data_IF_517051213813
#
_entry.id   IF_517051213813
#
_cell.length_a   1.000
_cell.length_b   1.000
_cell.length_c   1.000
_cell.angle_alpha   90.00
_cell.angle_beta   90.00
_cell.angle_gamma   90.00
#
_symmetry.space_group_name_H-M   'P 1'
#
loop_
_entity.id
_entity.type
_entity.pdbx_description
1 polymer ?
#
# COMPACT_ATOMS: atom_id res chain seq x y z
N UNK A 1 55.82 34.65 57.34
CA UNK A 1 55.01 34.31 56.96
C UNK A 1 54.76 34.20 55.20
N UNK A 2 54.09 32.87 54.85
CA UNK A 2 54.23 32.58 53.37
C UNK A 2 53.03 32.23 52.87
N UNK A 3 52.31 33.13 52.25
CA UNK A 3 51.26 33.18 51.97
C UNK A 3 51.03 31.92 50.41
N UNK A 4 50.79 31.17 50.14
CA UNK A 4 50.67 29.84 48.96
C UNK A 4 49.72 30.58 48.09
N UNK A 5 50.02 30.84 46.85
CA UNK A 5 49.13 30.70 45.60
C UNK A 5 48.71 30.10 44.81
N UNK A 6 47.40 29.21 45.07
CA UNK A 6 46.83 27.97 44.24
C UNK A 6 46.40 28.79 43.07
N UNK A 7 46.68 28.26 42.11
CA UNK A 7 46.36 28.12 40.93
C UNK A 7 45.72 26.96 40.40
N UNK A 8 44.55 27.72 40.35
CA UNK A 8 43.07 26.68 39.75
C UNK A 8 43.20 26.71 38.06
N UNK A 9 43.74 25.41 37.42
CA UNK A 9 44.03 24.92 35.95
C UNK A 9 42.51 24.66 35.52
N UNK A 10 41.74 25.46 34.73
CA UNK A 10 40.26 25.39 34.05
C UNK A 10 41.19 24.27 33.23
N UNK A 11 40.53 23.22 32.80
CA UNK A 11 40.21 22.64 31.65
C UNK A 11 38.99 23.05 30.70
N UNK A 12 39.22 23.17 29.20
CA UNK A 12 38.12 23.63 28.42
C UNK A 12 37.40 22.04 28.21
N UNK A 13 36.65 21.85 28.57
CA UNK A 13 35.21 20.53 28.03
C UNK A 13 35.09 20.80 26.73
N UNK A 14 35.72 20.19 25.52
CA UNK A 14 35.57 20.53 23.95
C UNK A 14 34.35 19.83 23.74
N UNK A 15 33.04 19.99 23.77
CA UNK A 15 31.72 19.10 23.37
C UNK A 15 31.78 19.13 22.21
N UNK A 16 32.33 18.26 21.49
CA UNK A 16 31.89 17.56 19.91
C UNK A 16 30.75 17.37 20.17
N UNK A 17 30.10 18.13 19.49
CA UNK A 17 28.65 18.11 18.69
C UNK A 17 29.00 17.16 17.55
N UNK A 18 28.82 16.01 17.19
CA UNK A 18 28.61 14.99 16.28
C UNK A 18 27.02 15.14 15.05
N UNK A 19 27.73 16.18 14.11
CA UNK A 19 26.44 16.13 13.56
C UNK A 19 26.09 15.03 12.84
N UNK A 20 25.27 14.01 13.28
CA UNK A 20 24.78 12.73 12.27
C UNK A 20 24.05 13.43 11.05
N UNK A 21 25.18 13.18 9.94
CA UNK A 21 24.54 13.36 8.58
C UNK A 21 23.64 12.35 7.89
N UNK A 22 22.59 12.80 8.04
CA UNK A 22 21.21 12.73 7.80
C UNK A 22 21.47 12.22 6.16
N UNK A 23 22.01 10.78 6.12
CA UNK A 23 21.93 10.61 4.35
C UNK A 23 20.89 10.17 3.93
N UNK A 24 20.21 11.42 3.00
CA UNK A 24 18.80 11.13 2.47
C UNK A 24 19.35 10.14 1.43
N UNK A 25 18.57 8.90 1.76
CA UNK A 25 18.34 7.84 0.83
C UNK A 25 17.52 8.18 -0.14
N UNK A 26 18.43 7.79 -1.31
CA UNK A 26 17.35 8.07 -2.69
C UNK A 26 15.60 6.98 -2.78
N UNK A 27 14.98 8.12 -2.89
CA UNK A 27 13.25 7.60 -3.02
C UNK A 27 12.84 7.91 -3.93
N UNK A 28 11.86 7.04 -4.68
CA UNK A 28 10.60 7.73 -5.70
C UNK A 28 9.04 7.57 -4.93
N UNK A 29 8.74 8.79 -5.62
CA UNK A 29 7.04 9.18 -4.68
C UNK A 29 6.24 8.73 -5.96
N UNK A 30 5.36 8.59 -5.40
CA UNK A 30 3.48 8.35 -6.36
C UNK A 30 3.04 8.67 -5.89
N UNK A 31 2.37 9.71 -6.09
CA UNK A 31 1.38 10.63 -5.11
C UNK A 31 0.26 10.28 -5.66
N UNK A 32 -1.04 10.75 -3.80
CA UNK A 32 -2.09 10.01 -4.10
C UNK A 32 -3.24 10.15 -5.64
N UNK A 33 -3.25 11.27 -6.49
CA UNK A 33 -4.08 11.22 -7.44
C UNK A 33 -3.61 10.01 -8.51
N UNK A 34 -2.12 9.84 -8.31
CA UNK A 34 -1.02 8.95 -9.48
C UNK A 34 -2.04 7.35 -9.11
N UNK A 35 -1.62 7.13 -7.97
CA UNK A 35 -2.33 6.18 -7.39
C UNK A 35 -4.14 5.50 -7.77
N UNK A 36 -4.69 7.08 -7.63
CA UNK A 36 -6.12 6.93 -7.79
C UNK A 36 -6.62 6.46 -9.17
N UNK A 37 -5.69 7.22 -9.85
CA UNK A 37 -5.89 7.08 -11.28
C UNK A 37 -5.52 5.58 -11.96
N UNK A 38 -4.27 5.45 -11.54
CA UNK A 38 -3.88 4.26 -11.91
C UNK A 38 -4.90 2.90 -11.23
N UNK A 39 -5.64 2.99 -10.19
CA UNK A 39 -6.43 1.97 -9.55
C UNK A 39 -7.33 2.32 -10.61
N UNK A 40 -8.19 3.01 -10.72
CA UNK A 40 -9.38 3.51 -11.23
C UNK A 40 -9.66 3.01 -13.11
N UNK A 41 -8.41 3.59 -13.39
CA UNK A 41 -8.21 2.47 -14.48
C UNK A 41 -8.76 1.06 -15.15
N UNK A 42 -8.36 0.24 -13.83
CA UNK A 42 -8.77 -0.86 -13.84
C UNK A 42 -9.85 -1.60 -13.78
N UNK A 43 -10.98 -0.26 -13.49
CA UNK A 43 -12.18 -0.94 -13.50
C UNK A 43 -13.40 -0.53 -14.28
N UNK A 44 -14.58 -1.01 -14.33
CA UNK A 44 -15.06 -1.93 -13.50
C UNK A 44 -14.52 -2.92 -13.44
N UNK A 45 -14.31 -4.24 -12.64
CA UNK A 45 -14.14 -5.39 -12.31
C UNK A 45 -14.95 -6.56 -12.24
N UNK A 46 -15.08 -7.74 -13.13
CA UNK A 46 -16.10 -8.73 -13.07
C UNK A 46 -15.86 -9.72 -12.26
N UNK A 47 -16.42 -10.11 -11.07
CA UNK A 47 -15.80 -11.94 -10.76
C UNK A 47 -17.22 -12.77 -10.36
N UNK A 48 -17.17 -13.96 -11.30
CA UNK A 48 -17.92 -14.84 -11.09
C UNK A 48 -17.66 -15.62 -9.79
N UNK A 49 -19.09 -16.03 -9.11
CA UNK A 49 -19.07 -16.33 -7.71
C UNK A 49 -19.90 -17.59 -8.12
N UNK A 50 -19.00 -18.97 -7.32
CA UNK A 50 -19.80 -20.03 -8.11
C UNK A 50 -20.83 -20.42 -9.20
N UNK A 51 -20.98 -19.38 -10.26
CA UNK A 51 -21.73 -19.64 -11.28
C UNK A 51 -22.99 -19.14 -11.22
N UNK A 52 -23.37 -18.40 -9.83
CA UNK A 52 -24.85 -18.07 -9.16
C UNK A 52 -24.57 -16.88 -9.14
N UNK A 53 -23.91 -16.19 -8.47
CA UNK A 53 -23.38 -14.64 -8.98
C UNK A 53 -22.20 -14.16 -9.87
N UNK A 54 -22.68 -12.95 -10.07
CA UNK A 54 -21.91 -11.79 -10.77
C UNK A 54 -21.39 -10.65 -9.97
N UNK A 55 -20.29 -10.62 -9.30
CA UNK A 55 -19.67 -9.03 -8.65
C UNK A 55 -19.15 -8.27 -9.66
N UNK A 56 -20.11 -7.40 -9.26
CA UNK A 56 -19.10 -5.67 -10.34
C UNK A 56 -18.62 -5.03 -9.55
N UNK A 57 -16.99 -4.77 -9.20
CA UNK A 57 -16.83 -3.93 -8.53
C UNK A 57 -16.65 -2.66 -9.88
N UNK A 58 -16.89 -1.52 -8.53
CA UNK A 58 -17.28 -0.11 -9.51
C UNK A 58 -15.54 0.59 -9.35
N UNK A 59 -15.04 1.48 -9.45
CA UNK A 59 -13.93 2.14 -9.59
C UNK A 59 -13.42 2.41 -7.68
N UNK A 60 -12.71 2.18 -7.42
CA UNK A 60 -12.68 2.53 -5.39
C UNK A 60 -12.17 3.76 -5.58
N UNK A 61 -12.26 4.37 -4.27
CA UNK A 61 -12.13 5.32 -3.64
C UNK A 61 -10.56 5.31 -2.65
N UNK A 62 -9.71 5.87 -3.01
CA UNK A 62 -8.18 5.14 -2.23
C UNK A 62 -8.20 6.45 -0.99
N UNK A 63 -7.91 5.20 0.08
CA UNK A 63 -7.74 6.01 1.59
C UNK A 63 -6.02 5.47 1.76
N UNK A 64 -5.18 6.65 2.27
CA UNK A 64 -4.11 6.77 2.64
C UNK A 64 -3.93 6.31 3.99
N UNK A 65 -3.22 5.54 4.87
CA UNK A 65 -3.01 4.89 5.71
C UNK A 65 -2.06 4.65 6.46
N UNK A 66 -1.29 5.96 6.99
CA UNK A 66 0.12 6.36 7.04
C UNK A 66 0.72 4.98 8.51
N UNK A 67 0.06 5.31 9.42
CA UNK A 67 -0.37 4.74 10.89
C UNK A 67 -0.21 3.58 10.94
N UNK A 68 -0.77 2.23 9.75
CA UNK A 68 -0.43 0.97 9.22
C UNK A 68 0.42 1.10 8.10
N UNK A 69 0.94 1.64 7.51
CA UNK A 69 1.32 1.58 6.20
C UNK A 69 0.68 0.65 5.57
N UNK A 70 -0.52 1.19 5.02
CA UNK A 70 -2.02 0.71 4.25
C UNK A 70 -2.53 1.17 3.49
N UNK A 71 -2.90 1.04 2.45
CA UNK A 71 -3.99 1.27 1.53
C UNK A 71 -4.84 1.00 2.15
N UNK A 72 -6.36 1.95 1.82
CA UNK A 72 -7.44 1.24 2.40
C UNK A 72 -8.55 2.08 0.99
N UNK A 73 -9.34 0.99 0.70
CA UNK A 73 -10.25 0.99 -0.69
C UNK A 73 -12.20 1.20 -0.38
N UNK A 74 -12.58 2.02 -0.56
CA UNK A 74 -13.93 2.15 -0.23
C UNK A 74 -14.79 1.97 -1.98
N UNK A 75 -14.84 1.01 -2.32
CA UNK A 75 -15.74 0.84 -3.22
C UNK A 75 -17.68 0.50 -3.57
N UNK A 76 -18.10 0.46 -4.59
CA UNK A 76 -19.52 0.26 -4.70
C UNK A 76 -19.24 -1.07 -5.36
N UNK A 77 -20.56 -1.93 -4.99
CA UNK A 77 -20.38 -3.30 -5.77
C UNK A 77 -21.30 -3.60 -5.82
N UNK A 78 -21.98 -4.05 -7.37
CA UNK A 78 -22.83 -4.13 -7.78
C UNK A 78 -22.76 -6.28 -8.26
N UNK A 79 -23.91 -6.50 -7.53
CA UNK A 79 -24.64 -8.27 -7.79
C UNK A 79 -25.28 -8.70 -7.70
N UNK A 80 -25.30 -9.59 -9.20
CA UNK A 80 -26.66 -9.91 -10.10
C UNK A 80 -26.24 -11.46 -9.96
N UNK A 81 -26.77 -12.08 -11.55
CA UNK A 81 -26.89 -13.70 -11.54
C UNK A 81 -27.76 -14.41 -11.09
N UNK A 82 -28.09 -15.55 -11.62
CA UNK A 82 -29.18 -16.58 -11.87
C UNK A 82 -29.61 -16.78 -10.02
N UNK A 83 -28.97 -16.42 -9.32
CA UNK A 83 -29.12 -16.15 -7.54
C UNK A 83 -30.41 -15.19 -7.17
N UNK A 84 -30.35 -14.45 -8.01
CA UNK A 84 -30.52 -13.23 -7.31
C UNK A 84 -32.26 -12.98 -8.61
N UNK A 85 -32.85 -12.59 -7.74
CA UNK A 85 -34.31 -11.92 -8.40
C UNK A 85 -34.19 -10.63 -9.00
N UNK A 86 -33.21 -10.06 -8.74
CA UNK A 86 -33.08 -8.49 -9.48
C UNK A 86 -31.44 -8.46 -8.78
N UNK A 87 -30.88 -7.52 -9.60
CA UNK A 87 -29.35 -7.03 -9.26
C UNK A 87 -29.70 -6.24 -7.99
N UNK A 88 -28.78 -6.33 -7.25
CA UNK A 88 -28.76 -5.83 -5.64
C UNK A 88 -27.24 -4.51 -5.97
N UNK A 89 -27.22 -3.39 -4.84
CA UNK A 89 -25.79 -2.91 -5.08
C UNK A 89 -25.53 -2.80 -3.23
N UNK A 90 -24.24 -2.82 -3.26
CA UNK A 90 -23.93 -2.53 -1.69
C UNK A 90 -22.63 -1.90 -1.38
N UNK A 91 -21.30 -1.86 -0.77
CA UNK A 91 -20.39 -1.62 -0.45
C UNK A 91 -19.40 -2.36 -0.15
N UNK A 92 -18.48 -2.45 0.06
CA UNK A 92 -16.75 -3.12 -0.05
C UNK A 92 -15.65 -2.33 0.69
N UNK A 93 -15.09 -2.78 1.74
CA UNK A 93 -14.43 -1.75 2.13
C UNK A 93 -12.81 -2.64 2.22
N UNK A 94 -11.72 -2.50 2.23
CA UNK A 94 -10.70 -3.48 2.30
C UNK A 94 -9.09 -2.47 2.61
N UNK A 95 -8.40 -2.80 3.10
CA UNK A 95 -7.27 -2.46 3.51
C UNK A 95 -5.86 -3.47 3.26
N UNK A 96 -5.51 -3.15 2.21
CA UNK A 96 -3.64 -3.57 2.34
C UNK A 96 -2.38 -3.21 2.44
N UNK A 97 -1.54 -3.82 2.59
CA UNK A 97 -0.18 -3.35 2.44
C UNK A 97 0.75 -3.49 1.03
N UNK A 98 1.63 -2.88 0.86
CA UNK A 98 2.43 -3.09 -0.53
C UNK A 98 3.50 -3.81 -0.42
N UNK A 99 3.64 -4.23 -1.46
CA UNK A 99 5.24 -5.09 -1.90
C UNK A 99 5.82 -4.64 -3.09
N UNK A 100 7.03 -4.19 -3.21
CA UNK A 100 7.58 -4.43 -4.78
C UNK A 100 7.66 -5.87 -5.20
N UNK A 101 6.95 -5.77 -6.93
CA UNK A 101 7.47 -7.64 -7.19
C UNK A 101 8.74 -6.77 -8.09
N UNK A 102 10.14 -7.47 -7.85
CA UNK A 102 10.63 -7.50 -8.81
C UNK A 102 11.05 -7.90 -10.42
N UNK A 103 10.55 -9.19 -10.76
CA UNK A 103 9.99 -9.89 -11.76
C UNK A 103 9.33 -8.79 -12.82
N UNK A 104 8.72 -8.37 -12.34
CA UNK A 104 7.93 -7.26 -13.24
C UNK A 104 7.98 -5.76 -13.15
N UNK A 105 8.97 -5.43 -11.89
CA UNK A 105 8.89 -4.07 -11.75
C UNK A 105 7.93 -3.30 -11.24
N UNK A 106 6.71 -3.95 -10.58
CA UNK A 106 5.24 -3.87 -10.29
C UNK A 106 5.45 -3.49 -8.77
N UNK A 107 4.10 -2.46 -8.25
CA UNK A 107 3.64 -3.04 -6.88
C UNK A 107 2.51 -3.14 -7.09
N UNK A 108 2.47 -3.81 -5.95
CA UNK A 108 1.08 -5.30 -5.74
C UNK A 108 0.77 -4.68 -4.59
N UNK A 109 -0.78 -4.86 -4.36
CA UNK A 109 -1.76 -5.13 -3.26
C UNK A 109 -1.04 -6.64 -2.45
N UNK A 110 -0.89 -6.32 -0.89
CA UNK A 110 -0.60 -7.76 -0.48
C UNK A 110 -0.93 -7.75 1.44
N UNK A 111 -1.54 -8.48 1.30
CA UNK A 111 -1.81 -8.60 3.26
C UNK A 111 -2.90 -7.64 3.31
N UNK A 112 -4.10 -8.26 2.28
CA UNK A 112 -5.38 -7.66 2.10
C UNK A 112 -6.08 -8.15 3.70
N UNK A 113 -7.28 -7.29 3.91
CA UNK A 113 -7.92 -7.78 5.20
C UNK A 113 -9.53 -7.02 4.81
N UNK A 114 -10.07 -7.83 4.47
CA UNK A 114 -11.90 -7.22 4.09
C UNK A 114 -12.29 -6.10 5.34
N UNK A 115 -12.73 -5.33 5.08
CA UNK A 115 -13.16 -4.37 6.86
C UNK A 115 -15.07 -4.84 6.89
N UNK A 116 -15.44 -4.78 5.88
CA UNK A 116 -16.78 -4.90 5.82
C UNK A 116 -17.04 -5.34 3.61
N UNK A 117 -18.27 -6.02 3.98
CA UNK A 117 -18.55 -6.55 2.45
C UNK A 117 -20.38 -6.46 2.67
N UNK A 118 -20.99 -5.26 2.68
CA UNK A 118 -22.43 -4.85 2.26
C UNK A 118 -23.26 -4.72 1.55
N UNK A 119 -24.09 -5.86 1.26
CA UNK A 119 -25.02 -6.08 0.12
C UNK A 119 -26.37 -6.44 0.62
N UNK A 120 -27.08 -5.04 0.39
CA UNK A 120 -28.11 -4.66 0.99
C UNK A 120 -29.99 -5.55 0.04
N UNK A 121 -30.49 -6.11 0.71
CA UNK A 121 -31.62 -6.90 0.16
C UNK A 121 -31.37 -8.37 -0.46
N UNK A 122 -29.81 -8.62 0.00
CA UNK A 122 -29.71 -10.01 -0.61
C UNK A 122 -30.49 -10.97 0.01
N UNK A 123 -30.90 -12.20 -0.79
CA UNK A 123 -31.14 -13.38 0.13
C UNK A 123 -30.37 -14.02 0.84
N UNK A 124 -30.95 -14.97 1.75
CA UNK A 124 -29.99 -15.14 3.27
C UNK A 124 -29.02 -16.45 2.25
N UNK A 125 -29.66 -17.15 1.36
CA UNK A 125 -28.42 -18.42 0.68
C UNK A 125 -27.39 -17.77 0.38
N UNK A 126 -27.90 -16.72 -1.00
CA UNK A 126 -26.67 -16.17 -1.29
C UNK A 126 -26.11 -14.58 -0.63
N UNK A 127 -26.60 -14.29 0.53
CA UNK A 127 -26.03 -13.93 1.30
C UNK A 127 -24.95 -14.57 2.25
N UNK A 128 -25.23 -15.97 3.09
CA UNK A 128 -24.55 -16.71 3.48
C UNK A 128 -23.10 -17.68 2.45
N UNK A 129 -23.31 -17.48 1.31
CA UNK A 129 -22.57 -17.80 0.51
C UNK A 129 -21.38 -16.57 0.40
N UNK A 130 -21.96 -15.74 -0.05
CA UNK A 130 -20.78 -14.45 0.19
C UNK A 130 -20.10 -14.07 1.44
N UNK A 131 -20.71 -14.32 2.88
CA UNK A 131 -20.14 -14.22 3.69
C UNK A 131 -19.23 -15.30 3.89
N UNK A 132 -19.02 -16.62 3.30
CA UNK A 132 -18.26 -17.29 3.80
C UNK A 132 -16.89 -17.39 2.90
N UNK A 133 -17.43 -17.05 1.62
CA UNK A 133 -16.18 -17.49 0.16
C UNK A 133 -15.63 -15.96 -0.20
N UNK A 134 -16.35 -14.83 0.28
CA UNK A 134 -16.20 -13.68 0.03
C UNK A 134 -15.03 -13.28 0.41
N UNK A 135 -14.46 -12.99 1.48
CA UNK A 135 -13.00 -12.99 2.46
C UNK A 135 -11.88 -13.82 1.37
N UNK A 136 -12.02 -14.79 1.13
CA UNK A 136 -10.81 -15.73 0.40
C UNK A 136 -10.67 -15.19 -1.14
N UNK A 137 -12.12 -15.25 -1.54
CA UNK A 137 -11.96 -14.44 -3.32
C UNK A 137 -11.39 -13.31 -3.04
N UNK A 138 -11.88 -12.38 -2.31
CA UNK A 138 -11.24 -11.28 -2.53
C UNK A 138 -9.57 -10.93 -2.35
N UNK A 139 -9.45 -11.41 -1.63
CA UNK A 139 -8.13 -12.03 -1.53
C UNK A 139 -7.12 -12.55 -2.40
N UNK A 140 -7.51 -13.40 -2.87
CA UNK A 140 -7.24 -14.16 -3.62
C UNK A 140 -6.85 -13.66 -5.41
N UNK A 141 -8.15 -12.69 -5.43
CA UNK A 141 -8.26 -11.83 -6.88
C UNK A 141 -7.39 -10.54 -6.71
N UNK A 142 -7.51 -9.90 -5.47
CA UNK A 142 -6.52 -8.72 -5.42
C UNK A 142 -5.30 -8.82 -4.95
N UNK A 143 -4.47 -10.27 -4.51
CA UNK A 143 -3.03 -10.46 -4.66
C UNK A 143 -2.64 -10.25 -6.03
N UNK A 144 -3.52 -10.39 -7.09
CA UNK A 144 -2.32 -9.98 -8.34
C UNK A 144 -2.48 -8.73 -9.07
N UNK A 145 -3.09 -7.88 -8.29
CA UNK A 145 -3.18 -6.73 -8.77
C UNK A 145 -2.53 -5.76 -8.84
N UNK A 146 -1.74 -5.42 -10.29
CA UNK A 146 -0.76 -4.21 -10.13
C UNK A 146 -1.30 -2.79 -9.79
N UNK A 147 -0.93 -2.29 -8.61
CA UNK A 147 -0.90 -1.12 -9.03
C UNK A 147 -0.51 -0.07 -9.69
N UNK A 148 0.72 0.07 -9.30
CA UNK A 148 1.62 0.45 -10.82
C UNK A 148 2.33 -0.17 -11.02
N UNK A 149 3.27 0.03 -11.85
CA UNK A 149 4.37 -0.40 -12.34
C UNK A 149 5.43 0.72 -12.57
N UNK A 150 6.87 0.78 -12.27
CA UNK A 150 7.88 1.03 -12.64
C UNK A 150 8.61 1.27 -13.48
N UNK A 151 8.58 2.15 -14.77
CA UNK A 151 9.14 2.35 -16.19
C UNK A 151 10.80 2.52 -15.71
N UNK A 152 11.72 1.95 -16.74
CA UNK A 152 12.95 2.52 -16.50
C UNK A 152 13.02 3.38 -16.52
N UNK A 153 12.62 4.58 -16.41
CA UNK A 153 13.16 6.16 -16.39
C UNK A 153 12.70 6.13 -14.71
N UNK A 154 11.85 5.92 -14.13
CA UNK A 154 11.75 6.01 -12.55
C UNK A 154 13.16 5.32 -11.69
N UNK A 155 13.18 3.73 -12.48
CA UNK A 155 14.77 3.14 -11.71
C UNK A 155 15.89 3.53 -12.32
N UNK A 156 15.95 4.29 -13.52
CA UNK A 156 17.18 4.70 -14.29
C UNK A 156 18.10 5.49 -12.95
N UNK A 157 18.17 6.18 -11.93
CA UNK A 157 19.21 6.76 -10.99
C UNK A 157 19.36 5.76 -9.87
N UNK A 158 18.76 4.71 -9.88
CA UNK A 158 18.45 3.59 -8.70
C UNK A 158 19.66 2.86 -9.37
N UNK A 159 19.07 2.16 -10.53
CA UNK A 159 20.07 1.15 -11.21
C UNK A 159 21.31 1.38 -11.30
N UNK A 160 22.27 3.24 -11.46
CA UNK A 160 22.89 3.38 -12.15
C UNK A 160 23.78 3.90 -10.49
N UNK A 161 23.24 3.47 -9.55
CA UNK A 161 24.18 3.73 -8.38
C UNK A 161 23.92 1.68 -7.71
N UNK A 162 23.48 0.92 -8.61
CA UNK A 162 23.35 -0.57 -8.09
C UNK A 162 22.55 -0.60 -6.92
N UNK A 163 21.56 0.03 -7.33
CA UNK A 163 20.16 0.19 -5.86
C UNK A 163 19.15 -0.27 -6.78
N UNK A 164 18.41 -1.00 -5.90
CA UNK A 164 16.86 -1.78 -6.21
C UNK A 164 15.74 -1.33 -4.91
N UNK A 165 14.47 -1.16 -5.91
CA UNK A 165 13.53 -0.73 -5.09
C UNK A 165 13.23 -1.73 -3.37
N UNK A 166 13.51 -1.03 -2.63
CA UNK A 166 13.20 -1.46 -0.93
C UNK A 166 11.98 -1.23 -0.62
N UNK A 167 12.21 -1.33 1.15
CA UNK A 167 11.01 -0.31 1.55
C UNK A 167 9.76 -0.06 0.96
N UNK A 168 8.41 0.47 0.57
CA UNK A 168 6.83 0.92 0.38
C UNK A 168 6.70 1.63 1.76
N UNK A 169 6.74 3.23 2.10
CA UNK A 169 6.09 3.91 2.67
C UNK A 169 5.22 4.65 2.61
N UNK A 170 3.86 4.32 3.30
CA UNK A 170 2.33 5.19 2.95
C UNK A 170 2.52 6.13 3.64
N UNK A 171 2.23 7.46 3.20
CA UNK A 171 2.65 8.60 3.80
C UNK A 171 1.22 9.57 3.36
N UNK A 172 0.83 10.51 4.00
CA UNK A 172 -0.04 11.17 4.07
C UNK A 172 -0.28 11.93 2.60
N UNK A 173 0.96 11.98 1.82
CA UNK A 173 0.80 12.41 0.32
C UNK A 173 0.63 11.49 -0.78
N UNK A 174 0.98 10.34 -0.20
CA UNK A 174 1.23 9.32 -1.39
C UNK A 174 1.99 8.13 -0.93
N UNK A 175 2.72 7.35 -1.78
CA UNK A 175 3.48 6.25 -1.47
C UNK A 175 5.13 6.85 -1.63
N UNK A 176 5.63 6.64 -1.02
CA UNK A 176 7.52 6.83 -1.12
C UNK A 176 8.14 5.35 -1.03
N UNK A 177 8.59 5.28 -1.70
CA UNK A 177 9.60 3.90 -2.40
C UNK A 177 10.91 4.28 -2.22
N UNK A 178 11.63 3.78 -1.06
CA UNK A 178 13.18 3.45 -0.89
C UNK A 178 13.85 2.57 -1.45
N UNK A 179 15.54 2.95 -1.85
CA UNK A 179 15.68 2.50 -2.35
C UNK A 179 16.92 1.84 -1.44
N UNK A 180 17.23 0.54 -1.64
CA UNK A 180 18.22 -0.40 -1.25
C UNK A 180 19.35 -1.04 -1.86
N UNK A 181 20.72 -1.28 -1.62
CA UNK A 181 22.08 -1.78 -2.35
C UNK A 181 21.38 -2.81 -2.77
N UNK A 182 21.59 -3.05 -3.78
CA UNK A 182 21.42 -4.93 -4.43
C UNK A 182 22.30 -5.09 -3.93
N UNK A 183 21.96 -6.44 -3.44
CA UNK A 183 22.30 -8.01 -3.33
C UNK A 183 23.43 -8.55 -4.27
N UNK A 184 24.73 -8.19 -3.87
CA UNK A 184 25.50 -9.39 -4.57
C UNK A 184 25.30 -10.51 -4.81
N UNK A 185 25.05 -11.29 -5.81
CA UNK A 185 24.72 -12.84 -5.85
C UNK A 185 26.03 -13.55 -5.82
#
# INVERSE_FOLDING_TARGET
MMKRRQWLAGLPVALALAAATAQAQPSYTVTAAQLQQAVAEKFPMRYPVGGLLELTLQPPRLRLLPEQNRLGTAMVVDAGGPALSRSTTGNFDVDFALRYEASDKSIRAHKLKVNSLNLSGMPPGPAALLQAYGPSLAEQSLREVVLHKLEPKDLMLADGLGMEPGAITVTARGLVIGFVAKKAL
#
